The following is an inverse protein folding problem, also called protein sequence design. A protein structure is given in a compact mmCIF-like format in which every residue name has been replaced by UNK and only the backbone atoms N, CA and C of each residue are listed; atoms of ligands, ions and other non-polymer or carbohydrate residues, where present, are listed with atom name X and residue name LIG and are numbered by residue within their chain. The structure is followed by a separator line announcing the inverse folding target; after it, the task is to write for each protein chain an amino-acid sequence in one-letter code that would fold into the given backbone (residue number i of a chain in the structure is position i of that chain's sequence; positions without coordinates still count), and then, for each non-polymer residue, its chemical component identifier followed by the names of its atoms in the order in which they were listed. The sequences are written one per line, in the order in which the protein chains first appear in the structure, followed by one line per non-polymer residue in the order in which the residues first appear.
data_IF_699489834983
#
_entry.id   IF_699489834983
#
_cell.length_a   1.000
_cell.length_b   1.000
_cell.length_c   1.000
_cell.angle_alpha   90.00
_cell.angle_beta   90.00
_cell.angle_gamma   90.00
#
_symmetry.space_group_name_H-M   'P 1'
#
loop_
_entity.id
_entity.type
_entity.pdbx_description
1 polymer ?
#
# COMPACT_ATOMS: atom_id res chain seq x y z
N UNK A 1 -14.92 25.50 -1.11
CA UNK A 1 -14.32 25.62 0.22
C UNK A 1 -12.93 24.99 0.64
N UNK A 2 -12.28 25.70 1.34
CA UNK A 2 -11.18 25.46 1.38
C UNK A 2 -11.50 23.85 2.56
N UNK A 3 -11.02 23.05 2.58
CA UNK A 3 -10.66 21.95 3.56
C UNK A 3 -10.09 22.48 4.63
N UNK A 4 -10.11 21.58 5.80
CA UNK A 4 -9.54 22.04 7.29
C UNK A 4 -8.17 21.53 7.25
N UNK A 5 -7.53 21.00 6.39
CA UNK A 5 -6.06 19.86 5.62
C UNK A 5 -5.88 21.50 4.77
N UNK A 6 -6.62 21.64 3.90
CA UNK A 6 -5.38 22.79 3.29
C UNK A 6 -5.50 24.02 4.27
N UNK A 7 -6.24 24.73 5.10
CA UNK A 7 -5.61 25.65 6.25
C UNK A 7 -4.70 24.90 6.74
N UNK A 8 -4.55 23.85 7.19
CA UNK A 8 -3.68 23.20 8.09
C UNK A 8 -1.94 23.70 7.18
N UNK A 9 -2.17 23.17 6.20
CA UNK A 9 -0.80 23.51 5.03
C UNK A 9 -0.92 24.75 4.84
N UNK A 10 -2.06 25.52 4.59
CA UNK A 10 -1.01 26.99 4.46
C UNK A 10 -0.63 27.90 5.58
N UNK A 11 -1.07 27.14 7.04
CA UNK A 11 -0.32 28.03 7.94
C UNK A 11 1.14 27.33 8.28
N UNK A 12 0.95 25.81 8.20
CA UNK A 12 2.42 25.47 8.45
C UNK A 12 3.02 25.99 7.46
N UNK A 13 3.01 26.41 6.15
CA UNK A 13 3.87 27.05 5.54
C UNK A 13 3.81 28.33 5.69
N UNK A 14 3.20 29.21 6.00
CA UNK A 14 3.56 30.80 6.77
C UNK A 14 4.44 30.50 7.71
N UNK A 15 4.45 29.41 8.87
CA UNK A 15 5.69 29.14 9.89
C UNK A 15 6.83 28.89 9.33
N UNK A 16 6.78 27.61 8.20
CA UNK A 16 8.35 26.97 8.48
C UNK A 16 9.20 27.28 6.97
N UNK A 17 8.42 28.30 6.60
CA UNK A 17 8.94 28.72 5.03
C UNK A 17 9.37 27.84 4.11
N UNK A 18 8.71 28.73 2.73
CA UNK A 18 8.89 28.27 0.97
C UNK A 18 9.46 26.80 1.15
N UNK A 19 10.54 26.68 1.72
CA UNK A 19 11.61 25.80 1.45
C UNK A 19 11.48 24.15 2.27
N UNK A 20 11.38 24.25 3.32
CA UNK A 20 10.61 23.41 4.46
C UNK A 20 9.52 22.56 3.64
N UNK A 21 8.60 23.88 3.53
CA UNK A 21 7.02 23.10 2.87
C UNK A 21 7.30 22.14 1.96
N UNK A 22 7.89 22.63 1.04
CA UNK A 22 8.36 21.78 -0.04
C UNK A 22 9.18 20.66 -0.02
N UNK A 23 10.13 20.68 0.80
CA UNK A 23 10.49 19.41 1.43
C UNK A 23 9.30 18.24 2.38
N UNK A 24 8.63 18.96 3.47
CA UNK A 24 7.50 18.24 3.85
C UNK A 24 6.34 17.61 2.85
N UNK A 25 6.17 18.84 1.79
CA UNK A 25 5.12 17.98 1.06
C UNK A 25 5.54 17.01 -0.25
N UNK A 26 7.05 17.00 -0.24
CA UNK A 26 8.32 15.90 -0.94
C UNK A 26 7.54 14.73 -0.42
N UNK A 27 7.80 14.48 1.06
CA UNK A 27 8.17 13.33 1.74
C UNK A 27 6.68 13.01 2.44
N UNK A 28 5.60 13.71 1.95
CA UNK A 28 4.02 13.65 2.21
C UNK A 28 3.20 13.11 1.37
N UNK A 29 3.45 13.53 -0.24
CA UNK A 29 3.27 13.16 -1.30
C UNK A 29 3.77 11.50 -1.66
N UNK A 30 5.61 11.29 -1.17
CA UNK A 30 6.31 10.13 -1.33
C UNK A 30 5.64 9.14 -0.68
N UNK A 31 5.07 9.53 0.64
CA UNK A 31 4.70 8.57 1.44
C UNK A 31 3.28 8.29 1.30
N UNK A 32 2.79 8.66 0.27
CA UNK A 32 1.47 8.54 -0.18
C UNK A 32 1.13 7.70 -1.59
N UNK A 33 1.76 6.37 -1.24
CA UNK A 33 2.15 5.91 -2.55
C UNK A 33 0.73 4.70 -2.42
N UNK A 34 0.31 4.80 -1.66
CA UNK A 34 -1.27 3.99 -1.93
C UNK A 34 -2.18 5.26 -1.85
N UNK A 35 -2.57 5.91 -2.10
CA UNK A 35 -3.81 6.61 -2.48
C UNK A 35 -5.23 5.87 -2.74
N UNK A 36 -6.08 6.69 -2.39
CA UNK A 36 -7.88 5.98 -2.05
C UNK A 36 -7.87 5.29 -3.04
N UNK A 37 -7.47 5.96 -4.67
CA UNK A 37 -7.69 5.55 -6.05
C UNK A 37 -7.29 3.96 -5.83
N UNK A 38 -5.62 4.27 -5.73
CA UNK A 38 -4.78 2.97 -6.18
C UNK A 38 -5.45 1.72 -5.51
N UNK A 39 -6.38 1.83 -4.16
CA UNK A 39 -6.80 0.80 -3.22
C UNK A 39 -8.00 0.37 -4.15
N UNK A 40 -8.96 1.56 -4.42
CA UNK A 40 -10.05 1.25 -5.17
C UNK A 40 -9.67 0.32 -6.62
N UNK A 41 -8.60 1.08 -7.35
CA UNK A 41 -8.65 0.17 -8.39
C UNK A 41 -8.05 -1.54 -8.26
N UNK A 42 -7.61 -1.46 -7.06
CA UNK A 42 -7.26 -3.55 -6.82
C UNK A 42 -8.18 -3.89 -6.24
N UNK A 43 -8.97 -3.09 -5.52
CA UNK A 43 -10.64 -4.00 -5.28
C UNK A 43 -11.36 -3.96 -6.56
N UNK A 44 -11.53 -3.23 -7.24
CA UNK A 44 -12.26 -3.41 -8.52
C UNK A 44 -11.70 -4.68 -9.24
N UNK A 45 -10.40 -4.49 -9.21
CA UNK A 45 -9.81 -5.68 -10.01
C UNK A 45 -9.91 -6.88 -10.13
N UNK A 46 -9.26 -7.56 -8.08
CA UNK A 46 -9.46 -8.28 -7.60
C UNK A 46 -10.35 -9.01 -7.03
N UNK A 47 -11.37 -7.67 -6.65
CA UNK A 47 -12.75 -7.92 -5.81
C UNK A 47 -14.23 -8.07 -6.23
N UNK A 48 -15.08 -7.78 -5.70
CA UNK A 48 -16.34 -7.46 -6.69
C UNK A 48 -16.80 -6.31 -6.47
N UNK A 49 -16.15 -5.30 -6.06
CA UNK A 49 -16.93 -4.19 -6.37
C UNK A 49 -15.21 -3.23 -5.66
N UNK A 50 -15.58 -1.86 -6.10
CA UNK A 50 -14.45 -0.95 -5.52
C UNK A 50 -14.78 -0.44 -3.98
N UNK A 51 -15.35 -1.06 -3.40
CA UNK A 51 -15.98 -0.94 -1.96
C UNK A 51 -15.49 -2.07 -1.17
N UNK A 52 -15.63 -3.09 -1.74
CA UNK A 52 -15.53 -4.47 -1.24
C UNK A 52 -14.00 -4.67 -0.56
N UNK A 53 -13.69 -4.19 0.15
CA UNK A 53 -12.45 -4.73 0.97
C UNK A 53 -12.21 -6.01 1.75
N UNK A 54 -13.41 -6.45 1.96
CA UNK A 54 -12.92 -8.38 2.53
C UNK A 54 -12.42 -9.43 1.98
N UNK A 55 -12.83 -8.93 0.61
CA UNK A 55 -11.97 -10.15 -0.40
C UNK A 55 -10.45 -10.53 -0.19
N UNK A 56 -10.54 -11.92 -0.03
CA UNK A 56 -8.81 -12.31 0.24
C UNK A 56 -8.13 -11.53 -1.21
N UNK A 57 -8.50 -12.11 -2.22
CA UNK A 57 -7.85 -11.94 -3.63
C UNK A 57 -7.54 -9.87 -3.51
N UNK A 58 -8.54 -9.59 -3.16
CA UNK A 58 -7.92 -7.62 -3.39
C UNK A 58 -7.10 -7.47 -2.21
N UNK A 59 -7.41 -8.14 -0.73
CA UNK A 59 -6.23 -7.79 -0.29
C UNK A 59 -4.50 -8.19 -0.39
N UNK A 60 -5.11 -9.24 -0.77
CA UNK A 60 -3.42 -9.99 -1.15
C UNK A 60 -2.46 -9.35 -2.23
N UNK A 61 -3.56 -8.70 -3.25
CA UNK A 61 -2.74 -7.46 -4.51
C UNK A 61 -2.13 -6.18 -3.75
N UNK A 62 -3.18 -6.17 -2.88
CA UNK A 62 -2.62 -5.11 -1.95
C UNK A 62 -1.45 -5.25 -0.98
N UNK A 63 -1.59 -6.26 -0.58
CA UNK A 63 0.02 -6.33 0.16
C UNK A 63 0.55 -6.75 -0.56
N UNK A 64 0.77 -7.07 -2.01
CA UNK A 64 1.78 -7.12 -2.72
C UNK A 64 2.42 -5.82 -3.46
N UNK A 65 1.58 -5.07 -3.76
CA UNK A 65 2.16 -3.82 -3.98
C UNK A 65 2.92 -3.09 -2.94
N UNK A 66 2.28 -3.36 -1.82
CA UNK A 66 2.67 -2.32 -1.05
C UNK A 66 4.28 -3.03 -0.44
N UNK A 67 4.67 -4.23 -0.35
CA UNK A 67 5.58 -5.13 -0.19
C UNK A 67 6.80 -4.61 -1.32
N UNK A 68 6.05 -4.84 -2.79
CA UNK A 68 7.30 -4.38 -3.83
C UNK A 68 7.52 -2.72 -3.75
N UNK A 69 6.77 -1.72 -3.51
CA UNK A 69 7.18 -0.28 -2.83
C UNK A 69 8.12 -0.30 -1.53
N UNK A 70 8.04 -1.08 -0.42
CA UNK A 70 8.93 -1.15 0.46
C UNK A 70 9.92 -1.78 0.52
N UNK A 71 9.84 -2.51 -0.62
CA UNK A 71 11.67 -3.43 -0.65
C UNK A 71 12.06 -2.18 -1.73
N UNK A 72 11.80 -1.46 -2.42
CA UNK A 72 12.02 -0.72 -3.06
C UNK A 72 13.28 0.86 -2.54
N UNK A 73 12.07 0.48 -1.27
CA UNK A 73 12.76 2.25 -0.43
C UNK A 73 13.89 1.39 0.36
N UNK A 74 13.63 0.21 1.09
CA UNK A 74 15.28 -0.50 1.83
C UNK A 74 16.09 -0.90 0.85
N UNK A 75 15.95 -0.88 -0.86
CA UNK A 75 17.27 -0.34 -1.00
C UNK A 75 18.04 -0.03 -1.40
N UNK A 76 17.49 1.82 -0.95
CA UNK A 76 17.58 3.04 -0.88
C UNK A 76 18.49 3.39 0.51
N UNK A 77 17.60 2.63 1.43
CA UNK A 77 17.18 2.63 3.01
C UNK A 77 17.72 1.92 3.44
N UNK A 78 18.84 1.11 3.58
CA UNK A 78 19.37 -0.06 4.10
C UNK A 78 19.18 0.06 5.80
N UNK A 79 19.49 0.96 6.63
CA UNK A 79 19.20 1.03 7.72
C UNK A 79 17.88 1.37 8.68
N UNK A 80 16.74 1.68 7.45
CA UNK A 80 15.40 1.62 8.57
C UNK A 80 14.85 0.39 8.65
N UNK A 81 14.81 0.05 9.75
CA UNK A 81 14.34 -1.17 10.75
C UNK A 81 13.15 -0.79 10.72
N UNK A 82 12.61 0.04 11.34
CA UNK A 82 10.75 0.46 11.04
C UNK A 82 10.26 -0.25 9.84
N UNK A 83 10.80 0.21 8.97
CA UNK A 83 10.16 -0.11 7.64
C UNK A 83 10.44 -1.72 7.26
N UNK A 84 11.58 -2.18 7.77
CA UNK A 84 11.87 -3.73 7.38
C UNK A 84 11.49 -4.80 7.85
N UNK A 85 10.96 -4.05 9.77
CA UNK A 85 10.01 -4.96 10.37
C UNK A 85 8.51 -4.87 9.83
N UNK A 86 8.07 -3.78 9.45
CA UNK A 86 6.84 -3.64 8.72
C UNK A 86 6.39 -4.56 7.40
N UNK A 87 7.52 -4.68 6.56
CA UNK A 87 7.65 -5.00 5.38
C UNK A 87 7.84 -6.42 5.53
N UNK A 88 8.19 -7.67 6.75
CA UNK A 88 7.96 -8.78 7.22
C UNK A 88 7.14 -9.16 7.69
N UNK A 89 6.16 -8.24 8.38
CA UNK A 89 5.05 -8.48 9.11
C UNK A 89 3.55 -8.12 7.92
N UNK A 90 3.94 -7.51 6.61
CA UNK A 90 3.16 -8.07 5.24
C UNK A 90 3.07 -9.24 4.45
N UNK A 91 4.91 -9.39 4.65
CA UNK A 91 4.71 -10.52 3.61
C UNK A 91 4.28 -11.71 4.90
N UNK A 92 4.04 -11.59 5.97
CA UNK A 92 3.39 -13.11 6.80
C UNK A 92 2.14 -12.91 6.67
N UNK A 93 1.13 -11.53 6.46
CA UNK A 93 -0.26 -11.44 6.18
C UNK A 93 -0.68 -11.78 4.93
N UNK A 94 0.63 -11.84 4.12
CA UNK A 94 0.35 -12.21 2.70
C UNK A 94 -0.03 -13.55 2.56
N UNK A 95 0.95 -14.52 3.07
CA UNK A 95 1.43 -15.72 3.10
C UNK A 95 0.01 -16.04 3.80
N UNK A 96 -0.07 -15.98 5.10
CA UNK A 96 -1.52 -16.55 5.62
C UNK A 96 -2.74 -16.66 5.01
N UNK A 97 -3.45 -15.30 4.15
CA UNK A 97 -4.11 -15.14 3.06
C UNK A 97 -3.83 -15.98 1.93
N UNK A 98 -3.02 -16.32 1.63
CA UNK A 98 -2.77 -17.21 0.58
C UNK A 98 -3.15 -18.70 0.79
N UNK A 99 -2.63 -19.11 1.80
CA UNK A 99 -2.71 -20.39 3.05
C UNK A 99 -4.57 -20.77 2.75
N UNK A 100 -5.22 -19.92 3.59
CA UNK A 100 -6.56 -19.53 3.89
C UNK A 100 -7.02 -19.36 2.39
N UNK A 101 -6.92 -18.95 1.31
CA UNK A 101 -7.59 -19.11 -0.19
C UNK A 101 -7.53 -20.64 -0.65
N UNK A 102 -5.64 -20.96 -0.29
CA UNK A 102 -5.16 -22.88 -0.58
C UNK A 102 -6.21 -23.66 0.04
N UNK A 103 -6.39 -23.58 1.00
CA UNK A 103 -7.54 -24.35 2.21
C UNK A 103 -8.95 -24.12 1.30
N UNK A 104 -9.43 -22.83 0.60
CA UNK A 104 -11.17 -22.72 0.60
C UNK A 104 -10.90 -22.97 -0.69
N UNK A 105 -10.22 -22.60 -1.37
CA UNK A 105 -10.60 -22.04 -3.08
C UNK A 105 -9.14 -22.30 -4.05
N UNK A 106 -8.90 -23.66 -4.46
CA UNK A 106 -7.57 -23.81 -4.69
C UNK A 106 -7.93 -22.96 -6.07
N UNK A 107 -8.62 -23.06 -7.06
CA UNK A 107 -8.87 -22.13 -8.27
C UNK A 107 -8.68 -20.72 -8.34
N UNK A 108 -8.70 -20.28 -7.81
CA UNK A 108 -8.77 -18.83 -7.40
C UNK A 108 -7.15 -18.34 -7.05
N UNK A 109 -6.70 -19.69 -5.84
CA UNK A 109 -5.70 -19.61 -5.47
C UNK A 109 -4.61 -19.74 -6.75
N UNK A 110 -4.85 -20.59 -7.44
CA UNK A 110 -3.88 -20.44 -8.72
C UNK A 110 -4.07 -19.20 -9.33
N UNK A 111 -5.34 -18.58 -9.70
CA UNK A 111 -5.38 -17.21 -10.47
C UNK A 111 -5.22 -16.07 -10.23
N UNK A 112 -5.23 -15.93 -8.55
CA UNK A 112 -4.23 -15.17 -8.23
C UNK A 112 -2.66 -15.35 -8.17
N UNK A 113 -2.21 -16.32 -7.93
CA UNK A 113 -0.78 -16.65 -8.14
C UNK A 113 -0.40 -16.09 -9.38
N UNK A 114 -1.10 -16.74 -10.43
CA UNK A 114 -0.54 -16.47 -11.66
C UNK A 114 -0.90 -14.47 -12.24
N UNK A 115 -2.16 -14.19 -12.05
CA UNK A 115 -2.13 -12.82 -12.17
C UNK A 115 -1.31 -11.98 -11.18
N UNK A 116 -0.71 -12.31 -10.27
CA UNK A 116 0.43 -11.28 -9.34
C UNK A 116 1.83 -12.14 -9.84
N UNK A 117 2.21 -12.78 -10.51
CA UNK A 117 2.64 -13.87 -10.92
C UNK A 117 3.95 -14.02 -9.46
N UNK A 118 3.60 -14.42 -8.55
CA UNK A 118 3.63 -14.73 -7.12
C UNK A 118 4.63 -16.55 -7.06
N UNK A 119 5.51 -16.65 -6.46
CA UNK A 119 6.60 -17.72 -6.33
C UNK A 119 5.33 -19.13 -5.88
N UNK A 120 5.26 -20.05 -6.50
CA UNK A 120 4.30 -21.07 -5.17
C UNK A 120 5.00 -21.62 -4.29
#
# INVERSE_FOLDING_TARGET
MLDSLHKKVLYLRSKIGDSIYLWTNNILIKDMYLTIEKKQEFFKSFGTSEIDTGTAEGQIALFSYRIAHLTEHLKKNKKDFSTQRALIKLVGKRRRLLDYLRLKDIERYREIIKALKLRK
#
